data_IF_865208451476
#
_entry.id   IF_865208451476
#
_cell.length_a   1.000
_cell.length_b   1.000
_cell.length_c   1.000
_cell.angle_alpha   90.00
_cell.angle_beta   90.00
_cell.angle_gamma   90.00
#
_symmetry.space_group_name_H-M   'P 1'
#
loop_
_entity.id
_entity.type
_entity.pdbx_description
1 polymer ?
#
# COMPACT_ATOMS: atom_id res chain seq x y z
N UNK A 1 3.46 9.95 2.83
CA UNK A 1 4.03 8.89 2.73
C UNK A 1 5.05 8.52 2.32
N UNK A 2 5.61 7.75 2.07
CA UNK A 2 7.04 7.34 1.64
C UNK A 2 6.90 6.32 0.87
N UNK A 3 7.58 6.32 -0.27
CA UNK A 3 8.24 4.86 -0.86
C UNK A 3 8.54 4.81 -1.83
N UNK A 4 9.59 3.67 -2.26
CA UNK A 4 10.57 3.27 -2.97
C UNK A 4 10.37 2.05 -3.91
N UNK A 5 10.22 2.72 -4.97
CA UNK A 5 10.69 1.55 -6.22
C UNK A 5 11.56 0.99 -6.60
N UNK A 6 11.74 0.19 -7.11
CA UNK A 6 12.91 -0.64 -7.95
C UNK A 6 12.31 -2.08 -9.15
N UNK A 7 13.38 -2.12 -9.96
CA UNK A 7 13.31 -2.52 -10.57
C UNK A 7 14.29 -3.44 -11.13
N UNK A 8 13.74 -5.08 -11.11
CA UNK A 8 14.24 -6.60 -10.98
C UNK A 8 14.43 -7.51 -12.40
N UNK A 9 15.39 -7.67 -12.60
CA UNK A 9 15.46 -8.87 -14.00
C UNK A 9 15.75 -10.05 -13.25
N UNK A 10 14.89 -11.51 -13.50
CA UNK A 10 15.14 -12.46 -13.17
C UNK A 10 16.27 -13.07 -13.81
N UNK A 11 17.27 -13.50 -12.94
CA UNK A 11 18.36 -14.15 -13.54
C UNK A 11 18.23 -15.02 -14.65
N UNK A 12 17.31 -16.11 -14.67
CA UNK A 12 17.24 -17.25 -15.18
C UNK A 12 15.68 -16.65 -15.90
N UNK A 13 14.59 -16.80 -16.23
CA UNK A 13 13.96 -16.19 -17.12
C UNK A 13 13.91 -14.86 -17.74
N UNK A 14 14.81 -14.06 -17.08
CA UNK A 14 15.24 -12.70 -18.20
C UNK A 14 13.77 -12.00 -17.81
N UNK A 15 12.66 -12.32 -16.85
CA UNK A 15 11.59 -11.73 -17.09
C UNK A 15 11.81 -10.03 -16.06
N UNK A 16 11.24 -9.43 -16.46
CA UNK A 16 11.15 -7.98 -15.63
C UNK A 16 9.77 -7.98 -14.73
N UNK A 17 10.22 -7.50 -13.51
CA UNK A 17 9.24 -7.20 -12.24
C UNK A 17 9.87 -6.07 -11.71
N UNK A 18 8.69 -5.09 -11.12
CA UNK A 18 8.63 -3.93 -10.63
C UNK A 18 7.84 -4.28 -8.52
N UNK A 19 9.08 -3.69 -7.71
CA UNK A 19 8.63 -4.31 -6.12
C UNK A 19 8.49 -2.53 -5.61
N UNK A 20 7.48 -2.49 -4.95
CA UNK A 20 7.03 -1.02 -4.43
C UNK A 20 6.82 -1.18 -3.01
N UNK A 21 8.06 -0.81 -2.39
CA UNK A 21 7.58 -0.74 -0.70
C UNK A 21 7.13 1.08 -0.23
N UNK A 22 6.13 0.50 0.17
CA UNK A 22 5.20 1.39 0.89
C UNK A 22 5.62 1.74 2.12
N UNK A 23 5.57 2.78 3.12
CA UNK A 23 5.18 3.57 4.48
C UNK A 23 4.42 4.50 4.49
N UNK A 24 3.18 4.23 4.50
CA UNK A 24 1.52 5.08 4.76
C UNK A 24 1.77 5.83 5.54
N UNK A 25 0.83 7.00 5.50
CA UNK A 25 0.03 7.54 7.01
C UNK A 25 -1.35 7.29 7.17
N UNK A 26 -1.27 7.51 8.62
CA UNK A 26 -2.56 6.55 9.04
C UNK A 26 -4.01 7.37 8.87
N UNK A 27 -4.71 8.16 7.81
CA UNK A 27 -4.95 9.03 8.01
C UNK A 27 -5.81 8.64 6.13
N UNK A 28 -7.40 8.54 6.53
CA UNK A 28 -8.23 8.09 5.27
C UNK A 28 -7.97 8.80 4.47
N UNK A 29 -7.82 10.36 4.39
CA UNK A 29 -7.09 10.76 3.26
C UNK A 29 -5.91 10.56 2.25
N UNK A 30 -5.02 10.25 3.54
CA UNK A 30 -3.42 9.59 3.31
C UNK A 30 -3.81 8.35 2.43
N UNK A 31 -5.07 7.67 2.61
CA UNK A 31 -5.25 6.39 1.87
C UNK A 31 -5.65 6.77 0.54
N UNK A 32 -6.98 7.50 0.99
CA UNK A 32 -7.63 7.47 -0.99
C UNK A 32 -5.65 8.39 -1.96
N UNK A 33 -5.52 8.92 -1.43
CA UNK A 33 -4.14 9.66 -1.84
C UNK A 33 -2.98 8.63 -2.45
N UNK A 34 -3.02 7.61 -1.47
CA UNK A 34 -2.02 5.97 -2.01
C UNK A 34 -2.81 5.01 -2.67
N UNK A 35 -4.40 5.25 -2.93
CA UNK A 35 -5.21 4.50 -3.68
C UNK A 35 -5.08 5.01 -5.43
N UNK A 36 -4.93 6.30 -5.30
CA UNK A 36 -5.13 7.04 -6.45
C UNK A 36 -3.83 7.03 -7.36
N UNK A 37 -2.45 6.91 -6.40
CA UNK A 37 -0.84 6.97 -6.81
C UNK A 37 -0.98 5.39 -7.58
N UNK A 38 -1.16 4.52 -6.35
CA UNK A 38 -1.50 3.09 -7.08
C UNK A 38 -1.88 2.97 -8.40
N UNK A 39 -3.19 3.61 -8.47
CA UNK A 39 -3.99 3.15 -9.79
C UNK A 39 -2.73 3.48 -11.19
N UNK A 40 -2.64 5.26 -10.99
CA UNK A 40 -1.37 5.82 -11.35
C UNK A 40 -0.19 5.12 -12.17
N UNK A 41 -0.09 4.39 -11.21
CA UNK A 41 1.50 3.42 -10.96
C UNK A 41 0.98 2.11 -12.10
N UNK A 42 -0.03 1.84 -11.80
CA UNK A 42 -0.52 0.39 -12.23
C UNK A 42 -0.88 0.72 -13.84
N UNK A 43 -1.32 1.76 -14.44
CA UNK A 43 -1.55 1.85 -15.48
C UNK A 43 -0.58 2.29 -16.37
N UNK A 44 0.60 2.96 -16.12
CA UNK A 44 2.01 3.04 -16.69
C UNK A 44 3.22 1.71 -16.39
N UNK A 45 2.35 0.28 -15.95
CA UNK A 45 3.45 -0.94 -15.31
C UNK A 45 2.94 -1.58 -16.22
N UNK A 46 3.83 -2.24 -17.37
CA UNK A 46 3.58 -3.46 -18.21
C UNK A 46 4.43 -4.65 -17.60
N UNK A 47 4.34 -5.02 -16.59
CA UNK A 47 5.21 -6.19 -16.30
C UNK A 47 4.74 -6.89 -14.96
N UNK A 48 5.37 -7.58 -14.24
CA UNK A 48 4.21 -8.27 -12.77
C UNK A 48 4.87 -7.22 -11.88
N UNK A 49 4.03 -6.51 -10.86
CA UNK A 49 4.38 -5.55 -9.86
C UNK A 49 3.65 -6.10 -8.39
N UNK A 50 4.56 -6.25 -7.74
CA UNK A 50 4.71 -6.14 -6.56
C UNK A 50 4.20 -5.36 -5.80
N UNK A 51 3.49 -4.97 -4.52
CA UNK A 51 3.49 -3.78 -3.69
C UNK A 51 2.92 -4.61 -2.46
N UNK A 52 3.85 -3.58 -1.22
CA UNK A 52 3.99 -3.91 -0.25
C UNK A 52 4.45 -3.09 0.70
N UNK A 53 4.18 -2.74 2.00
CA UNK A 53 4.36 -2.14 3.34
C UNK A 53 3.62 -1.86 4.42
N UNK A 54 4.04 -1.35 5.18
CA UNK A 54 3.03 -1.05 6.43
C UNK A 54 2.22 0.47 5.66
N UNK A 55 1.25 0.03 5.52
CA UNK A 55 -0.22 0.36 5.29
C UNK A 55 -0.84 1.50 6.46
N UNK A 56 -0.38 1.25 7.79
CA UNK A 56 -0.74 1.64 8.91
C UNK A 56 -2.27 1.57 9.03
N UNK A 57 -2.99 0.88 8.33
CA UNK A 57 -4.47 0.87 8.07
C UNK A 57 -4.67 -0.75 9.06
N UNK A 58 -6.13 -0.40 10.05
CA UNK A 58 -6.37 -0.69 10.96
C UNK A 58 -7.25 -1.31 10.32
N UNK A 59 -7.27 -2.82 9.93
CA UNK A 59 -8.37 -3.46 9.04
C UNK A 59 -9.70 -3.99 9.71
N UNK A 60 -8.89 -4.05 11.32
CA UNK A 60 -9.98 -5.35 12.13
C UNK A 60 -9.62 -4.26 13.11
N UNK A 61 -10.83 -3.99 14.03
CA UNK A 61 -10.70 -3.43 15.51
C UNK A 61 -9.44 -4.38 16.80
N UNK A 62 -9.40 -5.64 16.28
CA UNK A 62 -8.76 -6.59 17.35
C UNK A 62 -7.02 -6.44 16.90
N UNK A 63 -6.44 -5.59 15.97
CA UNK A 63 -5.03 -5.40 15.31
C UNK A 63 -4.57 -4.41 16.20
N UNK A 64 -5.66 -3.62 17.09
CA UNK A 64 -5.13 -2.58 17.97
C UNK A 64 -5.04 -3.24 19.61
N UNK A 65 -3.46 -3.58 20.25
CA UNK A 65 -3.19 -4.44 21.35
C UNK A 65 -3.42 -3.00 22.22
N UNK A 66 -4.56 -2.50 22.83
CA UNK A 66 -4.79 -1.17 23.98
C UNK A 66 -4.54 -0.07 22.95
N UNK A 67 -5.17 1.11 23.69
CA UNK A 67 -5.34 2.48 23.27
C UNK A 67 -6.80 2.93 23.43
N UNK A 68 -7.42 3.82 22.92
CA UNK A 68 -8.41 4.19 22.79
C UNK A 68 -8.99 3.39 21.81
N UNK A 69 -10.49 3.40 22.29
CA UNK A 69 -11.75 2.36 20.92
C UNK A 69 -11.64 3.05 19.74
N UNK A 70 -11.83 2.17 18.93
CA UNK A 70 -11.26 2.39 17.20
C UNK A 70 -12.70 2.92 16.71
N UNK A 71 -12.35 3.61 15.95
CA UNK A 71 -13.88 4.75 15.74
C UNK A 71 -14.24 4.22 14.09
N UNK A 72 -15.52 3.89 13.71
CA UNK A 72 -16.11 3.64 12.61
C UNK A 72 -15.10 4.23 11.29
N UNK A 73 -14.79 5.39 11.56
CA UNK A 73 -13.96 6.02 10.34
C UNK A 73 -12.68 5.79 10.06
N UNK A 74 -11.82 4.69 11.28
CA UNK A 74 -10.80 4.54 11.35
C UNK A 74 -10.54 2.70 10.24
N UNK A 75 -11.66 2.22 10.53
CA UNK A 75 -11.96 0.60 9.67
C UNK A 75 -12.52 0.61 8.45
N UNK A 76 -13.57 1.73 8.12
CA UNK A 76 -13.99 1.69 7.18
C UNK A 76 -13.52 2.74 6.09
N UNK A 77 -12.95 2.20 5.05
CA UNK A 77 -11.71 3.00 4.22
C UNK A 77 -12.46 3.79 2.99
N UNK A 78 -13.59 2.76 2.55
CA UNK A 78 -14.41 2.82 1.35
C UNK A 78 -16.40 2.57 1.73
N UNK A 79 -17.19 3.14 1.32
CA UNK A 79 -18.28 2.57 1.39
C UNK A 79 -19.02 3.22 -0.32
#
# INVERSE_FOLDING_TARGET
MQQLTSFFKHKDTHSLFKITALYARCSALDRLELCEDLELMANNTNYPWLVGGDFKTIMDESEKLGGLPVTQSEVNDFV
#
